data_IF_484265977140
#
_entry.id   IF_484265977140
#
_cell.length_a   1.000
_cell.length_b   1.000
_cell.length_c   1.000
_cell.angle_alpha   90.00
_cell.angle_beta   90.00
_cell.angle_gamma   90.00
#
_symmetry.space_group_name_H-M   'P 1'
#
loop_
_entity.id
_entity.type
_entity.pdbx_description
1 polymer ?
#
# COMPACT_ATOMS: atom_id res chain seq x y z
N UNK A 1 -18.34 10.47 4.48
CA UNK A 1 -17.38 10.45 4.36
C UNK A 1 -16.20 10.01 4.95
N UNK A 2 -15.65 9.50 4.25
CA UNK A 2 -14.39 8.54 4.65
C UNK A 2 -12.71 9.43 4.63
N UNK A 3 -11.98 9.26 5.54
CA UNK A 3 -10.64 10.11 5.40
C UNK A 3 -9.84 9.04 6.14
N UNK A 4 -8.81 9.04 5.43
CA UNK A 4 -7.34 8.90 5.71
C UNK A 4 -6.32 9.14 5.70
N UNK A 5 -5.91 9.85 6.87
CA UNK A 5 -4.70 10.89 7.18
C UNK A 5 -3.51 9.46 7.40
N UNK A 6 -2.67 9.26 6.78
CA UNK A 6 -1.65 8.69 6.21
C UNK A 6 -0.61 9.42 6.69
N UNK A 7 0.89 8.81 6.36
CA UNK A 7 2.21 9.56 6.63
C UNK A 7 2.52 9.81 5.90
N UNK A 8 2.36 10.23 4.63
CA UNK A 8 2.88 11.18 3.45
C UNK A 8 1.58 11.90 2.63
N UNK A 9 0.44 11.19 2.81
CA UNK A 9 -0.92 11.82 2.08
C UNK A 9 -1.98 11.84 3.10
N UNK A 10 -3.09 12.58 2.79
CA UNK A 10 -4.11 12.67 3.24
C UNK A 10 -5.26 12.60 2.10
N UNK A 11 -6.07 11.20 2.16
CA UNK A 11 -7.34 11.19 1.27
C UNK A 11 -8.45 11.27 1.51
N UNK A 12 -9.26 11.77 0.61
CA UNK A 12 -10.59 11.60 1.00
C UNK A 12 -11.58 10.97 0.26
N UNK A 13 -12.88 10.40 0.71
CA UNK A 13 -13.68 9.47 -0.01
C UNK A 13 -15.59 10.21 0.18
N UNK A 14 -16.28 10.11 -0.90
CA UNK A 14 -17.45 10.59 -0.89
C UNK A 14 -18.36 9.33 -1.03
N UNK A 15 -18.87 8.55 -0.34
CA UNK A 15 -20.27 7.64 -0.93
C UNK A 15 -21.34 7.77 -0.93
N UNK A 16 -21.86 7.31 -1.77
CA UNK A 16 -23.58 7.54 -1.33
C UNK A 16 -24.01 6.62 -0.94
N UNK A 17 -25.50 6.61 -0.36
CA UNK A 17 -26.55 5.49 -0.07
C UNK A 17 -26.52 4.04 -0.73
N UNK A 18 -26.31 4.17 -1.77
CA UNK A 18 -25.83 3.48 -3.01
C UNK A 18 -24.52 2.18 -2.46
N UNK A 19 -23.50 3.03 -1.62
CA UNK A 19 -22.41 2.34 -1.67
C UNK A 19 -21.40 2.41 -2.68
N UNK A 20 -21.69 3.63 -3.44
CA UNK A 20 -20.86 4.31 -4.79
C UNK A 20 -20.27 4.93 -4.33
N UNK A 21 -18.51 5.46 -5.01
CA UNK A 21 -17.56 6.07 -4.45
C UNK A 21 -17.49 7.45 -5.71
N UNK A 22 -18.17 8.58 -5.27
CA UNK A 22 -18.88 9.99 -6.04
C UNK A 22 -17.44 10.82 -6.14
N UNK A 23 -16.68 10.60 -4.90
CA UNK A 23 -15.62 11.59 -5.22
C UNK A 23 -14.40 11.00 -4.71
N UNK A 24 -13.28 11.29 -4.97
CA UNK A 24 -12.16 11.04 -4.29
C UNK A 24 -10.85 12.02 -4.91
N UNK A 25 -10.23 12.17 -3.83
CA UNK A 25 -9.17 13.44 -3.72
C UNK A 25 -8.20 12.90 -2.59
N UNK A 26 -6.67 13.02 -2.91
CA UNK A 26 -5.82 13.04 -1.79
C UNK A 26 -5.00 14.57 -2.12
N UNK A 27 -4.39 14.35 -0.65
CA UNK A 27 -3.21 15.95 -0.79
C UNK A 27 -2.09 15.22 -0.39
N UNK A 28 -0.82 15.97 -1.11
CA UNK A 28 0.37 15.85 -0.07
C UNK A 28 0.71 16.58 0.78
N UNK A 29 -0.21 16.38 2.09
CA UNK A 29 -0.50 17.41 3.21
C UNK A 29 -0.38 16.24 4.27
N UNK A 30 0.17 16.31 5.50
CA UNK A 30 -0.35 16.04 6.80
C UNK A 30 -0.60 17.69 7.83
N UNK A 31 -0.21 18.69 6.93
CA UNK A 31 -0.83 19.76 7.76
C UNK A 31 -2.16 20.12 7.91
N UNK A 32 -2.52 20.36 9.53
CA UNK A 32 -4.25 20.17 9.55
C UNK A 32 -4.76 21.89 8.63
N UNK A 33 -3.48 22.32 8.60
CA UNK A 33 -3.67 23.77 7.96
C UNK A 33 -4.34 23.88 6.19
N UNK A 34 -4.04 22.36 5.69
CA UNK A 34 -4.20 22.22 4.22
C UNK A 34 -5.46 21.29 4.20
N UNK A 35 -5.50 20.44 5.55
CA UNK A 35 -6.40 19.46 5.65
C UNK A 35 -7.60 20.06 5.33
N UNK A 36 -7.50 21.02 6.39
CA UNK A 36 -9.09 21.82 7.17
C UNK A 36 -9.91 22.24 6.36
N UNK A 37 -9.28 23.23 5.21
CA UNK A 37 -10.45 23.80 4.38
C UNK A 37 -10.92 22.75 3.33
N UNK A 38 -9.96 22.13 2.70
CA UNK A 38 -10.85 20.81 1.87
C UNK A 38 -11.80 19.89 3.12
N UNK A 39 -11.72 19.46 3.77
CA UNK A 39 -12.75 19.05 4.73
C UNK A 39 -13.71 19.77 4.84
N UNK A 40 -13.86 21.09 5.39
CA UNK A 40 -14.73 22.12 4.78
C UNK A 40 -15.38 22.30 3.43
N UNK A 41 -14.87 22.39 2.86
CA UNK A 41 -15.49 22.36 1.70
C UNK A 41 -15.79 21.34 1.31
N UNK A 42 -15.86 19.80 1.52
CA UNK A 42 -16.69 18.89 0.96
C UNK A 42 -17.36 18.75 1.66
N UNK A 43 -17.54 19.43 3.07
CA UNK A 43 -18.41 19.36 4.37
C UNK A 43 -19.93 19.79 3.41
N UNK A 44 -19.60 21.14 2.87
CA UNK A 44 -20.17 22.13 2.08
C UNK A 44 -20.67 21.66 0.86
N UNK A 45 -19.74 21.01 -0.01
CA UNK A 45 -20.17 20.51 -1.11
C UNK A 45 -21.48 19.65 -1.56
N UNK A 46 -20.89 18.54 -0.22
CA UNK A 46 -21.50 16.71 -0.31
C UNK A 46 -22.78 17.04 0.75
N UNK A 47 -22.84 17.71 2.16
CA UNK A 47 -23.55 17.54 3.07
C UNK A 47 -23.63 16.16 3.32
N UNK A 48 -22.02 15.30 4.02
CA UNK A 48 -22.31 13.70 4.10
C UNK A 48 -22.82 14.00 5.20
N UNK A 49 -23.92 12.57 5.46
CA UNK A 49 -24.70 12.52 7.05
C UNK A 49 -23.88 11.73 7.68
N UNK A 50 -22.41 11.33 7.62
CA UNK A 50 -20.99 11.52 8.78
C UNK A 50 -20.07 11.09 7.71
N UNK A 51 -18.83 11.72 9.05
CA UNK A 51 -17.40 11.45 8.70
C UNK A 51 -17.09 10.33 9.46
N UNK A 52 -16.04 9.77 8.72
CA UNK A 52 -15.39 8.51 9.48
C UNK A 52 -13.76 8.69 9.00
N UNK A 53 -12.75 8.66 10.23
CA UNK A 53 -12.15 8.93 10.22
C UNK A 53 -10.81 7.82 10.36
N UNK A 54 -9.33 7.96 9.66
CA UNK A 54 -8.80 6.35 9.90
C UNK A 54 -6.92 7.16 10.04
N UNK A 55 -6.44 6.79 10.69
CA UNK A 55 -4.60 7.32 10.93
C UNK A 55 -4.91 8.52 11.81
N UNK A 56 -3.62 8.80 12.32
CA UNK A 56 -3.27 9.93 13.04
C UNK A 56 -4.23 11.09 13.15
N UNK A 57 -4.91 11.09 14.53
CA UNK A 57 -5.41 12.16 15.26
C UNK A 57 -5.06 13.61 15.71
N UNK A 58 -3.42 13.00 15.66
CA UNK A 58 -3.07 13.98 17.00
C UNK A 58 -3.09 15.72 15.94
N UNK A 59 -3.47 16.68 16.85
CA UNK A 59 -3.53 17.94 16.15
C UNK A 59 -5.01 18.14 15.49
N UNK A 60 -5.71 17.11 15.33
CA UNK A 60 -6.78 17.36 14.72
C UNK A 60 -7.77 18.64 15.31
N UNK A 61 -8.51 19.53 14.56
CA UNK A 61 -9.25 20.63 15.23
C UNK A 61 -10.12 20.31 15.81
N UNK A 62 -10.49 21.10 16.51
CA UNK A 62 -11.96 20.47 17.73
C UNK A 62 -12.95 20.62 16.76
N UNK A 63 -13.39 21.33 15.83
CA UNK A 63 -14.40 21.74 15.28
C UNK A 63 -14.88 20.04 14.42
N UNK A 64 -13.65 19.61 13.74
CA UNK A 64 -13.46 18.62 12.74
C UNK A 64 -14.17 17.14 13.66
N UNK A 65 -13.09 16.99 14.90
CA UNK A 65 -13.04 16.65 16.45
C UNK A 65 -14.74 16.02 16.47
N UNK A 66 -15.33 17.07 16.86
CA UNK A 66 -16.79 16.89 17.38
C UNK A 66 -17.81 16.11 16.23
N UNK A 67 -17.51 16.48 15.13
CA UNK A 67 -18.41 15.94 13.92
C UNK A 67 -18.03 14.63 13.41
N UNK A 68 -16.61 13.57 13.76
CA UNK A 68 -15.96 12.77 12.88
C UNK A 68 -16.25 11.09 13.87
N UNK A 69 -16.64 10.54 13.47
CA UNK A 69 -15.95 8.89 14.25
C UNK A 69 -14.70 8.71 14.11
N UNK A 70 -14.40 7.70 14.81
CA UNK A 70 -12.51 7.56 14.75
C UNK A 70 -12.72 6.32 14.24
N UNK A 71 -12.51 5.20 13.51
CA UNK A 71 -12.43 3.99 12.95
C UNK A 71 -10.54 3.62 12.73
N UNK A 72 -10.81 2.68 13.37
CA UNK A 72 -9.53 1.74 13.68
C UNK A 72 -8.57 1.42 12.12
N UNK A 73 -7.50 1.36 12.06
CA UNK A 73 -6.35 1.83 10.78
C UNK A 73 -6.76 0.65 10.03
N UNK A 74 -6.71 -0.83 11.26
CA UNK A 74 -6.38 -2.28 10.89
C UNK A 74 -7.77 -2.25 10.12
N UNK A 75 -9.07 -2.13 10.84
CA UNK A 75 -9.79 -2.52 10.17
C UNK A 75 -10.12 -1.59 9.14
N UNK A 76 -10.02 -0.69 8.90
CA UNK A 76 -9.95 -0.01 7.51
C UNK A 76 -9.82 -0.38 6.49
N UNK A 77 -8.09 -0.92 7.02
CA UNK A 77 -7.07 -1.67 5.60
C UNK A 77 -7.53 -2.44 5.09
N UNK A 78 -8.56 -3.56 6.26
CA UNK A 78 -9.24 -4.76 5.80
C UNK A 78 -10.57 -4.87 4.77
N UNK A 79 -11.65 -3.84 5.97
CA UNK A 79 -12.89 -3.25 5.20
C UNK A 79 -12.34 -3.18 3.76
N UNK A 80 -11.18 -1.95 3.38
CA UNK A 80 -11.03 -1.05 2.06
C UNK A 80 -10.37 -2.21 0.76
N UNK A 81 -9.83 -3.00 1.61
CA UNK A 81 -9.11 -3.99 0.66
C UNK A 81 -10.13 -4.95 0.44
N UNK A 82 -10.85 -5.49 1.02
CA UNK A 82 -12.12 -6.43 0.61
C UNK A 82 -13.03 -5.82 -0.09
N UNK A 83 -13.25 -4.88 -0.31
CA UNK A 83 -14.17 -4.18 -0.65
C UNK A 83 -13.72 -3.68 -2.12
N UNK A 84 -12.57 -2.94 -2.08
CA UNK A 84 -12.08 -2.68 -3.69
C UNK A 84 -11.40 -3.97 -4.50
N UNK A 85 -11.07 -5.05 -3.53
CA UNK A 85 -10.76 -6.18 -3.82
C UNK A 85 -11.91 -7.34 -4.41
N UNK A 86 -13.07 -6.73 -4.13
CA UNK A 86 -14.35 -7.45 -4.43
C UNK A 86 -14.25 -9.02 -3.42
N UNK A 87 -14.24 -8.97 -2.42
CA UNK A 87 -13.90 -10.19 -1.88
C UNK A 87 -14.53 -9.98 -0.76
N UNK A 88 -15.07 -11.44 -0.31
CA UNK A 88 -15.63 -11.56 1.22
C UNK A 88 -14.46 -12.44 2.59
N UNK A 89 -13.41 -12.73 1.37
CA UNK A 89 -12.25 -13.23 2.57
C UNK A 89 -10.90 -13.26 1.57
N UNK A 90 -9.82 -12.18 2.01
CA UNK A 90 -8.54 -12.01 1.88
C UNK A 90 -7.77 -11.55 2.71
N UNK A 91 -6.60 -12.01 2.01
CA UNK A 91 -5.38 -11.09 2.97
C UNK A 91 -4.99 -9.73 1.87
N UNK A 92 -4.86 -8.85 3.25
CA UNK A 92 -4.92 -7.34 2.73
C UNK A 92 -3.12 -6.71 2.90
N UNK A 93 -2.77 -6.57 1.55
CA UNK A 93 -1.02 -5.73 1.60
C UNK A 93 -1.91 -4.34 1.18
N UNK A 94 -1.45 -3.42 2.33
CA UNK A 94 -1.32 -2.22 2.70
C UNK A 94 0.03 -1.88 1.86
N UNK A 95 0.15 -1.25 1.05
CA UNK A 95 1.29 -0.49 0.70
C UNK A 95 1.68 1.36 0.47
N UNK A 96 1.60 1.64 2.43
CA UNK A 96 2.00 3.12 2.11
C UNK A 96 3.06 3.63 2.57
N UNK A 97 3.45 4.37 3.36
CA UNK A 97 4.96 4.68 4.04
C UNK A 97 5.82 3.58 4.08
N UNK A 98 5.18 2.12 4.93
CA UNK A 98 5.70 1.45 5.53
C UNK A 98 4.79 0.04 4.93
N UNK A 99 4.63 -0.94 5.75
CA UNK A 99 3.69 -2.13 4.74
C UNK A 99 2.75 -2.73 6.16
N UNK A 100 1.25 -2.73 5.68
CA UNK A 100 0.84 -3.51 6.96
C UNK A 100 0.07 -4.90 6.29
N UNK A 101 0.05 -6.02 6.77
CA UNK A 101 -0.59 -7.58 6.33
C UNK A 101 -1.54 -7.74 6.88
N UNK A 102 -2.92 -7.23 6.71
CA UNK A 102 -4.33 -7.81 7.11
C UNK A 102 -4.77 -9.01 7.01
N UNK A 103 -5.38 -9.89 7.41
CA UNK A 103 -6.47 -10.35 7.54
C UNK A 103 -7.91 -9.90 7.27
N UNK A 104 -8.87 -10.00 6.43
CA UNK A 104 -10.49 -9.66 6.22
C UNK A 104 -11.05 -11.50 6.10
N UNK A 105 -11.67 -11.92 7.24
CA UNK A 105 -13.03 -12.83 6.81
C UNK A 105 -14.09 -12.27 7.22
N UNK A 106 -14.64 -12.29 6.06
CA UNK A 106 -16.31 -11.67 6.26
C UNK A 106 -16.81 -10.80 7.58
N UNK A 107 -15.65 -10.07 7.87
CA UNK A 107 -15.62 -8.61 8.29
C UNK A 107 -14.92 -8.54 9.70
N UNK A 108 -14.65 -10.19 9.85
CA UNK A 108 -13.37 -10.40 10.76
C UNK A 108 -12.01 -9.62 10.42
N UNK A 109 -11.67 -9.15 11.32
CA UNK A 109 -10.09 -8.12 10.71
C UNK A 109 -9.29 -8.68 11.98
N UNK A 110 -7.84 -8.73 11.00
CA UNK A 110 -6.87 -9.22 12.09
C UNK A 110 -5.37 -8.83 11.23
N UNK A 111 -4.46 -8.05 12.35
CA UNK A 111 -2.98 -7.69 11.76
C UNK A 111 -2.42 -8.74 12.21
N UNK A 112 -1.79 -9.46 10.71
CA UNK A 112 -1.37 -10.96 10.65
C UNK A 112 0.48 -10.59 10.34
N UNK A 113 0.97 -9.57 9.97
CA UNK A 113 2.06 -9.16 9.68
C UNK A 113 2.57 -7.48 9.56
N UNK A 114 3.66 -6.80 9.09
CA UNK A 114 4.05 -5.52 9.03
C UNK A 114 5.10 -5.69 8.76
N UNK A 115 5.61 -4.47 7.73
CA UNK A 115 7.61 -4.18 7.67
C UNK A 115 7.59 -2.71 7.93
N UNK A 116 8.44 -1.95 8.53
CA UNK A 116 9.04 -0.84 8.19
C UNK A 116 8.97 -0.46 6.76
N UNK A 117 9.31 -1.24 5.62
CA UNK A 117 9.86 -1.22 4.02
C UNK A 117 8.46 -1.19 3.77
N UNK A 118 8.53 -0.24 3.03
CA UNK A 118 7.60 0.23 1.95
C UNK A 118 7.42 1.77 1.37
N UNK A 119 6.47 3.08 0.38
CA UNK A 119 6.85 3.99 -0.32
C UNK A 119 7.86 4.49 0.81
N UNK A 120 7.89 5.32 1.88
CA UNK A 120 9.31 5.60 3.03
C UNK A 120 10.37 5.53 2.87
N UNK A 121 10.44 3.97 2.48
CA UNK A 121 11.87 3.45 1.84
C UNK A 121 12.17 3.65 0.49
N UNK A 122 11.40 3.70 -0.56
CA UNK A 122 11.69 4.21 -1.96
C UNK A 122 11.94 5.25 -1.90
N UNK A 123 11.43 5.97 -1.05
CA UNK A 123 11.94 8.06 -1.32
C UNK A 123 12.90 8.21 -0.63
N UNK A 124 13.39 7.36 0.35
CA UNK A 124 14.54 7.82 1.87
C UNK A 124 15.40 7.45 0.69
N UNK A 125 15.57 5.74 0.33
CA UNK A 125 16.92 5.27 -0.02
C UNK A 125 16.72 6.12 -1.76
N UNK A 126 16.01 6.34 -2.53
CA UNK A 126 16.20 7.26 -3.93
C UNK A 126 16.74 8.93 -3.49
N UNK A 127 16.68 9.37 -2.60
CA UNK A 127 16.69 10.64 -2.33
C UNK A 127 18.48 10.58 -1.51
N UNK A 128 18.78 9.74 -0.92
CA UNK A 128 20.01 9.45 -0.34
C UNK A 128 21.50 8.65 -1.79
N UNK A 129 20.40 7.93 -2.59
CA UNK A 129 21.25 7.45 -3.40
C UNK A 129 21.91 8.14 -4.81
N UNK A 130 20.84 8.43 -5.06
CA UNK A 130 20.38 9.29 -6.39
C UNK A 130 20.04 10.85 -6.37
N UNK A 131 19.52 11.32 -4.90
CA UNK A 131 19.01 12.88 -5.10
C UNK A 131 17.61 13.17 -5.49
N UNK A 132 16.93 12.01 -5.50
CA UNK A 132 15.82 11.99 -6.17
C UNK A 132 14.58 11.65 -4.55
N UNK A 133 13.58 12.78 -4.80
CA UNK A 133 12.28 12.54 -4.12
C UNK A 133 11.26 12.49 -4.76
N UNK A 134 10.45 12.90 -5.87
CA UNK A 134 9.49 12.64 -6.17
C UNK A 134 9.25 11.11 -7.07
N UNK A 135 8.08 10.59 -6.29
CA UNK A 135 7.95 9.18 -6.81
C UNK A 135 7.62 8.73 -8.06
N UNK A 136 6.98 9.66 -8.87
CA UNK A 136 6.88 9.93 -9.98
C UNK A 136 7.79 9.65 -10.99
N UNK A 137 8.99 10.78 -10.95
CA UNK A 137 10.20 11.03 -11.82
C UNK A 137 10.72 9.54 -11.46
N UNK A 138 10.82 9.08 -9.96
CA UNK A 138 11.93 7.76 -10.10
C UNK A 138 11.24 6.68 -10.95
N UNK A 139 10.14 6.50 -10.67
CA UNK A 139 9.23 5.02 -11.05
C UNK A 139 9.59 5.59 -12.37
N UNK A 140 9.56 6.86 -13.36
CA UNK A 140 9.76 6.67 -14.56
C UNK A 140 10.97 6.27 -15.07
N UNK A 141 12.07 6.86 -14.38
CA UNK A 141 13.44 6.70 -14.65
C UNK A 141 13.81 4.89 -14.43
N UNK A 142 13.24 4.32 -12.91
CA UNK A 142 13.38 2.80 -12.76
C UNK A 142 12.79 1.95 -14.15
N UNK A 143 11.90 2.33 -14.37
CA UNK A 143 11.16 0.96 -15.70
C UNK A 143 12.18 1.08 -16.79
N UNK A 144 13.31 2.01 -17.13
CA UNK A 144 14.58 1.59 -17.96
C UNK A 144 15.73 0.73 -17.20
N UNK A 145 15.69 0.97 -16.16
CA UNK A 145 16.87 0.74 -15.51
C UNK A 145 16.77 -0.87 -15.37
N UNK A 146 17.83 -1.60 -14.68
CA UNK A 146 18.24 -2.90 -14.67
C UNK A 146 18.58 -2.92 -12.72
N UNK A 147 17.63 -3.80 -12.29
CA UNK A 147 18.17 -4.67 -11.02
C UNK A 147 19.15 -5.52 -10.61
N UNK A 148 19.57 -6.27 -11.56
CA UNK A 148 20.72 -7.06 -12.06
C UNK A 148 21.90 -5.98 -11.89
N UNK A 149 22.01 -5.17 -12.58
CA UNK A 149 23.24 -4.03 -12.39
C UNK A 149 23.66 -3.66 -11.17
N UNK A 150 23.39 -4.08 -9.82
CA UNK A 150 23.49 -3.88 -8.47
C UNK A 150 23.11 -5.19 -7.47
N UNK A 151 22.48 -5.69 -7.99
CA UNK A 151 21.81 -7.23 -7.09
C UNK A 151 22.61 -8.49 -7.71
N UNK A 152 22.96 -9.20 -6.51
CA UNK A 152 23.64 -10.15 -6.91
C UNK A 152 22.33 -11.65 -7.12
N UNK A 153 22.75 -12.15 -8.05
CA UNK A 153 22.23 -13.16 -8.54
C UNK A 153 22.15 -14.47 -8.17
N UNK A 154 21.88 -15.82 -7.75
CA UNK A 154 22.73 -17.06 -7.64
C UNK A 154 23.33 -17.26 -8.97
N UNK A 155 23.06 -17.39 -10.38
CA UNK A 155 24.12 -17.57 -11.44
C UNK A 155 25.37 -16.89 -10.73
N UNK A 156 25.62 -15.62 -10.85
CA UNK A 156 26.85 -14.85 -10.31
C UNK A 156 27.38 -15.18 -9.38
N UNK A 157 26.95 -15.90 -8.05
CA UNK A 157 27.03 -16.74 -6.84
C UNK A 157 27.84 -17.90 -7.10
N UNK A 158 27.61 -18.57 -8.74
CA UNK A 158 27.93 -19.65 -8.84
C UNK A 158 27.26 -20.85 -8.99
N UNK A 159 26.16 -20.80 -8.48
CA UNK A 159 25.38 -21.47 -8.97
C UNK A 159 23.75 -21.33 -9.99
N UNK A 160 24.12 -22.14 -10.79
CA UNK A 160 23.11 -22.01 -12.11
C UNK A 160 21.41 -22.29 -11.50
N UNK A 161 21.56 -23.42 -10.49
CA UNK A 161 20.20 -23.57 -9.87
C UNK A 161 20.63 -24.16 -8.45
N UNK A 162 19.12 -24.11 -7.79
CA UNK A 162 19.50 -24.16 -6.19
C UNK A 162 17.75 -25.05 -6.08
N UNK A 163 18.08 -26.55 -6.06
CA UNK A 163 16.22 -26.77 -5.77
C UNK A 163 15.65 -25.97 -7.12
N UNK A 164 14.28 -25.58 -6.95
CA UNK A 164 13.53 -25.12 -7.60
C UNK A 164 13.55 -23.88 -8.31
N UNK A 165 14.86 -23.31 -7.40
CA UNK A 165 15.44 -21.60 -7.75
C UNK A 165 15.96 -21.32 -8.75
N UNK A 166 15.47 -20.76 -10.08
CA UNK A 166 16.60 -20.10 -11.07
C UNK A 166 17.55 -19.34 -10.58
N UNK A 167 18.56 -19.70 -11.56
CA UNK A 167 20.00 -18.78 -11.33
C UNK A 167 19.56 -17.01 -11.78
N UNK A 168 18.74 -16.71 -12.24
CA UNK A 168 18.28 -15.55 -12.08
C UNK A 168 17.88 -14.71 -10.75
N UNK A 169 17.23 -15.86 -9.48
CA UNK A 169 16.87 -15.01 -8.25
C UNK A 169 18.03 -14.40 -7.64
N UNK A 170 17.41 -13.11 -6.99
CA UNK A 170 18.26 -12.27 -6.15
C UNK A 170 18.44 -12.95 -4.87
N UNK A 171 20.07 -13.00 -4.70
CA UNK A 171 20.22 -13.46 -3.56
C UNK A 171 21.04 -12.68 -2.27
N UNK A 172 21.32 -11.81 -3.03
CA UNK A 172 21.57 -10.01 -2.10
C UNK A 172 21.61 -8.87 -2.77
N UNK A 173 20.23 -8.00 -2.67
CA UNK A 173 19.97 -6.82 -3.02
C UNK A 173 21.12 -5.90 -2.71
N UNK A 174 21.56 -4.94 -3.45
CA UNK A 174 23.05 -4.29 -3.59
C UNK A 174 24.06 -5.12 -3.51
N UNK A 175 24.07 -6.24 -3.73
CA UNK A 175 25.25 -7.50 -3.41
C UNK A 175 26.67 -7.28 -4.36
N UNK A 176 26.57 -7.06 -5.80
CA UNK A 176 26.91 -6.61 -6.67
C UNK A 176 26.85 -5.90 -7.66
N UNK A 177 27.34 -4.25 -7.06
CA UNK A 177 27.22 -3.07 -7.43
C UNK A 177 28.40 -2.79 -8.86
N UNK A 178 27.53 -2.51 -10.16
CA UNK A 178 28.24 -3.13 -11.67
C UNK A 178 27.98 -1.40 -12.16
N UNK A 179 27.09 -0.59 -11.87
CA UNK A 179 26.63 0.45 -12.13
C UNK A 179 26.06 1.39 -11.27
N UNK A 180 26.59 2.84 -11.44
CA UNK A 180 25.93 3.91 -10.77
C UNK A 180 25.02 4.82 -11.52
N UNK A 181 24.49 4.02 -12.35
CA UNK A 181 23.44 5.06 -13.30
C UNK A 181 21.99 5.14 -12.43
N UNK A 182 21.29 6.19 -12.48
CA UNK A 182 19.89 6.60 -11.79
C UNK A 182 19.10 5.63 -12.34
N UNK A 183 18.66 5.26 -13.16
CA UNK A 183 18.03 4.05 -13.69
C UNK A 183 18.14 2.83 -12.80
N UNK A 184 19.37 2.47 -13.34
CA UNK A 184 19.68 1.11 -12.41
C UNK A 184 19.36 0.79 -10.33
N UNK A 185 19.79 1.93 -10.06
CA UNK A 185 19.43 2.31 -8.66
C UNK A 185 18.36 2.83 -8.13
N UNK A 186 17.88 2.83 -8.96
CA UNK A 186 15.82 3.62 -8.70
C UNK A 186 15.34 1.64 -9.30
N UNK A 187 15.39 0.98 -10.20
CA UNK A 187 15.04 -0.53 -9.83
C UNK A 187 16.00 -1.26 -9.22
N UNK A 188 16.70 -0.92 -8.49
CA UNK A 188 17.27 -1.74 -7.64
C UNK A 188 16.67 -1.47 -6.09
N UNK A 189 16.02 -0.63 -5.96
CA UNK A 189 15.47 0.21 -4.78
C UNK A 189 13.98 -0.68 -4.91
N UNK A 190 13.52 -0.20 -6.21
CA UNK A 190 12.48 -0.99 -6.53
C UNK A 190 12.29 -2.39 -6.61
N UNK A 191 12.96 -3.19 -6.73
CA UNK A 191 13.20 -4.73 -6.72
C UNK A 191 13.56 -5.00 -5.09
N UNK A 192 14.25 -4.00 -4.31
CA UNK A 192 14.42 -4.44 -2.55
C UNK A 192 13.29 -4.47 -2.12
N UNK A 193 12.36 -2.96 -2.29
CA UNK A 193 10.89 -3.18 -1.33
C UNK A 193 9.88 -4.18 -1.77
N UNK A 194 10.06 -4.17 -3.41
CA UNK A 194 8.80 -5.50 -3.72
C UNK A 194 9.07 -6.84 -3.20
N UNK A 195 10.31 -7.37 -3.21
CA UNK A 195 10.86 -8.64 -3.34
C UNK A 195 10.73 -8.73 -0.85
N UNK A 196 10.89 -7.71 -0.08
CA UNK A 196 10.61 -7.78 0.78
C UNK A 196 9.25 -8.08 0.75
N UNK A 197 8.40 -6.94 0.87
CA UNK A 197 6.90 -7.01 0.54
C UNK A 197 6.37 -8.46 0.33
N UNK A 198 6.87 -8.63 -0.67
CA UNK A 198 6.10 -9.72 -1.79
C UNK A 198 5.86 -11.43 -0.33
N UNK A 199 7.24 -11.37 -0.24
CA UNK A 199 7.80 -12.46 0.84
C UNK A 199 7.36 -12.61 1.81
N UNK A 200 7.06 -11.23 2.72
CA UNK A 200 6.54 -11.07 3.83
C UNK A 200 4.81 -11.38 3.61
N UNK A 201 4.05 -10.80 2.92
CA UNK A 201 3.23 -11.24 2.06
C UNK A 201 2.58 -12.78 1.82
N UNK A 202 3.39 -13.32 1.17
CA UNK A 202 3.21 -14.48 0.85
C UNK A 202 3.56 -15.58 1.66
N UNK A 203 4.50 -15.59 2.55
CA UNK A 203 4.46 -16.18 3.59
C UNK A 203 3.11 -16.05 4.69
N UNK A 204 2.83 -15.02 5.01
CA UNK A 204 1.78 -14.50 5.85
C UNK A 204 0.49 -15.00 5.62
N UNK A 205 0.14 -15.00 3.85
CA UNK A 205 -0.73 -15.85 3.17
C UNK A 205 -0.69 -17.07 3.49
N UNK A 206 0.05 -18.07 3.45
CA UNK A 206 0.43 -19.25 4.21
C UNK A 206 0.40 -19.79 5.36
N UNK A 207 0.93 -18.81 6.44
CA UNK A 207 0.49 -19.20 7.97
C UNK A 207 -0.64 -18.90 8.15
N UNK A 208 -1.41 -17.78 7.12
CA UNK A 208 -2.66 -17.65 7.99
C UNK A 208 -3.65 -18.99 7.15
N UNK A 209 -3.33 -19.82 6.54
CA UNK A 209 -4.21 -20.44 5.65
C UNK A 209 -5.01 -19.93 4.74
N UNK A 210 -4.70 -18.04 3.99
CA UNK A 210 -5.54 -18.22 3.21
C UNK A 210 -4.41 -18.07 2.01
N UNK A 211 -4.91 -19.08 1.16
CA UNK A 211 -4.36 -19.29 -0.07
C UNK A 211 -5.59 -19.16 -1.55
N UNK A 212 -5.70 -18.12 -1.31
CA UNK A 212 -6.30 -16.97 -2.47
C UNK A 212 -5.85 -15.64 -2.74
N UNK A 213 -6.32 -15.23 -3.49
CA UNK A 213 -5.40 -13.53 -3.98
C UNK A 213 -5.32 -12.84 -3.01
N UNK A 214 -4.18 -11.96 -2.46
CA UNK A 214 -3.80 -11.24 -1.46
C UNK A 214 -4.15 -10.01 -2.64
N UNK A 215 -4.76 -9.14 -1.85
CA UNK A 215 -5.25 -7.49 -2.48
C UNK A 215 -3.88 -6.79 -2.09
N UNK A 216 -3.41 -6.22 -3.22
CA UNK A 216 -2.03 -5.25 -2.64
C UNK A 216 -3.52 -3.88 -2.78
N UNK A 217 -2.87 -3.04 -1.49
CA UNK A 217 -3.77 -1.46 -1.65
C UNK A 217 -2.47 -0.65 -1.26
N UNK A 218 -2.71 0.82 -1.30
CA UNK A 218 -1.98 1.56 -0.57
C UNK A 218 -1.53 2.45 -2.04
N UNK A 219 -0.49 3.79 -1.94
CA UNK A 219 -0.22 4.76 -2.74
C UNK A 219 1.03 3.75 -3.37
N UNK A 220 1.83 2.90 -2.93
CA UNK A 220 2.85 1.95 -3.49
C UNK A 220 2.36 1.34 -4.25
N UNK A 221 1.27 0.74 -4.56
CA UNK A 221 0.66 -0.10 -5.37
C UNK A 221 0.26 -0.43 -6.52
N UNK A 222 0.54 1.24 -6.72
CA UNK A 222 0.07 1.66 -8.33
C UNK A 222 1.70 1.78 -9.02
N UNK A 223 2.59 1.75 -8.54
CA UNK A 223 3.91 1.06 -9.12
C UNK A 223 3.74 0.07 -10.10
N UNK A 224 4.06 0.29 -11.45
CA UNK A 224 4.00 -0.18 -12.20
C UNK A 224 5.54 -1.44 -12.14
N UNK A 225 6.53 -0.91 -11.47
CA UNK A 225 7.89 -1.64 -11.26
C UNK A 225 7.64 -2.64 -9.92
N UNK A 226 6.94 -1.96 -9.01
CA UNK A 226 5.99 -3.03 -7.52
C UNK A 226 5.29 -3.96 -8.56
N UNK A 227 4.55 -3.85 -9.42
CA UNK A 227 3.65 -4.90 -9.84
C UNK A 227 4.69 -5.88 -10.33
N UNK A 228 5.23 -5.36 -11.22
CA UNK A 228 6.38 -6.41 -11.23
C UNK A 228 7.16 -7.48 -10.88
N UNK A 229 7.54 -6.79 -9.68
CA UNK A 229 7.91 -7.60 -8.90
C UNK A 229 7.55 -8.44 -8.23
N UNK A 230 6.37 -8.07 -7.18
CA UNK A 230 5.16 -8.68 -6.92
C UNK A 230 4.53 -9.79 -7.53
N UNK A 231 4.29 -9.84 -8.87
CA UNK A 231 4.26 -10.94 -9.84
C UNK A 231 5.11 -12.21 -9.84
N UNK A 232 6.77 -11.22 -10.02
CA UNK A 232 8.05 -12.50 -10.12
C UNK A 232 7.75 -13.27 -8.69
N UNK A 233 7.78 -12.11 -7.70
CA UNK A 233 7.71 -13.09 -6.25
C UNK A 233 6.51 -14.36 -6.41
N UNK A 234 5.32 -13.69 -6.19
CA UNK A 234 3.66 -14.58 -6.58
C UNK A 234 4.55 -15.51 -7.43
N UNK A 235 4.61 -16.02 -8.57
CA UNK A 235 5.45 -17.12 -9.23
C UNK A 235 6.80 -18.14 -8.72
N UNK A 236 6.64 -17.46 -7.27
CA UNK A 236 8.31 -18.14 -7.22
C UNK A 236 7.13 -18.62 -5.75
N UNK A 237 6.91 -17.91 -4.90
CA UNK A 237 5.87 -18.68 -3.54
C UNK A 237 4.53 -19.27 -3.92
N UNK A 238 4.31 -18.86 -5.41
CA UNK A 238 2.59 -19.85 -5.59
C UNK A 238 1.73 -18.70 -5.03
N UNK A 239 1.91 -17.79 -4.84
CA UNK A 239 1.09 -16.32 -4.62
C UNK A 239 0.39 -16.04 -6.03
N UNK A 240 -0.93 -15.35 -5.65
CA UNK A 240 -1.61 -14.51 -6.65
C UNK A 240 -1.83 -12.72 -6.11
N UNK A 241 -1.25 -12.10 -6.36
CA UNK A 241 -1.50 -10.98 -6.25
C UNK A 241 -2.65 -10.36 -6.81
N UNK A 242 -3.49 -9.68 -6.36
CA UNK A 242 -4.71 -8.74 -7.28
C UNK A 242 -4.27 -7.15 -6.91
N UNK A 243 -4.20 -6.54 -7.61
CA UNK A 243 -4.41 -4.92 -7.45
C UNK A 243 -5.53 -4.20 -8.54
N UNK A 244 -5.93 -4.27 -6.98
CA UNK A 244 -7.57 -3.13 -7.81
C UNK A 244 -7.61 -1.89 -7.85
N UNK A 245 -8.54 -1.36 -8.91
CA UNK A 245 -8.69 -0.10 -8.91
C UNK A 245 -8.22 0.74 -7.57
N UNK A 246 -7.97 2.18 -8.06
CA UNK A 246 -7.92 3.14 -6.83
C UNK A 246 -7.76 2.51 -5.74
N UNK A 247 -6.31 2.15 -5.59
CA UNK A 247 -6.18 1.26 -4.36
C UNK A 247 -5.35 2.16 -3.33
N UNK A 248 -5.20 3.18 -3.48
CA UNK A 248 -4.46 4.46 -2.95
C UNK A 248 -5.69 4.80 -2.05
N UNK A 249 -7.00 5.01 -2.42
CA UNK A 249 -8.30 5.56 -1.59
C UNK A 249 -8.83 4.10 -0.69
N UNK A 250 -8.18 2.87 -0.96
CA UNK A 250 -9.44 1.82 -0.28
C UNK A 250 -9.20 2.26 1.35
N UNK A 251 -8.25 2.64 2.31
CA UNK A 251 -8.09 2.59 3.23
C UNK A 251 -9.38 3.67 3.89
N UNK A 252 -9.50 4.66 3.33
CA UNK A 252 -10.36 5.85 3.51
C UNK A 252 -11.73 5.12 3.24
N UNK A 253 -12.21 4.37 2.23
CA UNK A 253 -13.13 3.25 1.83
C UNK A 253 -13.58 2.23 2.88
N UNK A 254 -12.64 1.96 3.71
CA UNK A 254 -12.73 1.33 4.56
C UNK A 254 -12.88 1.41 6.05
N UNK A 255 -13.13 2.98 6.04
CA UNK A 255 -13.09 3.53 6.83
C UNK A 255 -14.91 3.48 7.20
N UNK A 256 -15.33 4.12 5.87
CA UNK A 256 -17.15 3.94 5.70
C UNK A 256 -17.48 2.78 6.16
N UNK A 257 -16.63 1.50 5.17
CA UNK A 257 -17.29 0.58 5.29
C UNK A 257 -17.50 -0.47 6.49
N UNK A 258 -16.25 -0.18 7.12
CA UNK A 258 -16.14 -1.09 8.97
C UNK A 258 -17.17 -0.17 9.80
N UNK A 259 -17.59 0.79 9.78
CA UNK A 259 -18.41 1.46 10.61
C UNK A 259 -20.12 1.32 10.32
N UNK A 260 -20.14 1.01 8.84
CA UNK A 260 -21.65 0.78 7.94
C UNK A 260 -22.11 -1.08 9.05
N UNK A 261 -20.96 -1.61 8.35
CA UNK A 261 -21.47 -2.90 8.91
C UNK A 261 -21.43 -2.90 10.71
N UNK A 262 -20.96 -2.19 11.12
CA UNK A 262 -21.29 -2.24 12.91
C UNK A 262 -22.23 -1.45 13.11
N UNK A 263 -23.07 -0.60 12.37
CA UNK A 263 -24.70 -0.39 12.95
C UNK A 263 -25.14 -0.91 11.83
N UNK A 264 -25.32 -1.96 11.12
CA UNK A 264 -26.38 -3.16 10.73
C UNK A 264 -26.42 -4.39 11.56
N UNK A 265 -25.53 -4.37 12.58
CA UNK A 265 -25.61 -5.77 13.49
C UNK A 265 -26.11 -5.11 14.75
N UNK A 266 -25.98 -3.66 15.23
CA UNK A 266 -26.63 -3.32 16.92
C UNK A 266 -27.75 -2.54 16.32
#
# INVERSE_FOLDING_TARGET
MGIDRGTSFTKFVIFTSSNEVIYAKHLLSRNWNEIFPVYSTLMKDFNPAGVLFTGSVKGMPEEMRKSTDIVNEIEAIGFGGAFVGKKSRCLVVSMGTGTAVVKFDSGAVEHVSGTGVGGGTVVGLARLLIGESDIKSLERVSLTGSPRALNLTLSEAGFEQVGFLSGDLTVSNFGSVKSFKREDIGAAIYSLVGEVVGVIASLSARISHFDEEIVVIGGLSKSEVIRGVLKQVGKLYESKFLFPENPEYATAIGAVRSFLKKRLHN
#
